data_IF_093328871184
#
_entry.id   IF_093328871184
#
_cell.length_a   1.000
_cell.length_b   1.000
_cell.length_c   1.000
_cell.angle_alpha   90.00
_cell.angle_beta   90.00
_cell.angle_gamma   90.00
#
_symmetry.space_group_name_H-M   'P 1'
#
loop_
_entity.id
_entity.type
_entity.pdbx_description
1 polymer ?
#
# COMPACT_ATOMS: atom_id res chain seq x y z
N UNK A 1 -2.06 2.21 -0.70
CA UNK A 1 -1.42 2.61 -2.15
C UNK A 1 -0.01 2.01 -2.08
N UNK A 2 0.32 0.92 -2.35
CA UNK A 2 2.16 0.57 -2.28
C UNK A 2 2.43 1.47 -3.31
N UNK A 3 3.31 2.42 -2.43
CA UNK A 3 4.71 2.98 -3.30
C UNK A 3 5.51 2.28 -3.36
N UNK A 4 5.37 1.77 -4.35
CA UNK A 4 6.81 0.90 -5.17
C UNK A 4 7.82 1.60 -5.30
N UNK A 5 8.54 2.13 -4.20
CA UNK A 5 9.78 3.06 -4.76
C UNK A 5 10.84 2.42 -4.18
N UNK A 6 11.63 1.85 -5.69
CA UNK A 6 13.18 1.61 -5.60
C UNK A 6 13.71 2.88 -4.76
N UNK A 7 15.18 2.61 -4.16
CA UNK A 7 15.78 3.64 -3.40
C UNK A 7 15.73 4.86 -4.29
N UNK A 8 15.07 5.87 -4.14
CA UNK A 8 15.12 6.79 -5.05
C UNK A 8 15.32 7.94 -4.25
N UNK A 9 16.39 8.67 -4.18
CA UNK A 9 16.93 9.66 -3.29
C UNK A 9 15.99 10.84 -3.46
N UNK A 10 14.78 10.68 -3.87
CA UNK A 10 13.69 11.91 -4.21
C UNK A 10 12.08 11.56 -5.32
N UNK A 11 11.32 11.08 -3.72
CA UNK A 11 10.24 10.68 -4.06
C UNK A 11 8.82 11.94 -4.35
N UNK A 12 8.29 11.81 -4.86
CA UNK A 12 7.18 13.00 -5.33
C UNK A 12 5.88 12.47 -5.37
N UNK A 13 4.84 12.82 -4.68
CA UNK A 13 3.55 11.93 -4.37
C UNK A 13 2.38 13.08 -4.61
N UNK A 14 1.05 12.95 -5.62
CA UNK A 14 0.43 13.23 -5.80
C UNK A 14 -1.04 12.61 -5.77
N UNK A 15 -1.83 12.87 -4.85
CA UNK A 15 -3.02 12.05 -4.59
C UNK A 15 -4.36 12.99 -5.15
N UNK A 16 -5.10 12.36 -5.73
CA UNK A 16 -6.61 13.06 -6.22
C UNK A 16 -7.75 12.07 -5.64
N UNK A 17 -8.86 12.61 -5.08
CA UNK A 17 -9.71 11.97 -4.06
C UNK A 17 -11.05 12.71 -4.60
N UNK A 18 -11.13 12.01 -5.68
CA UNK A 18 -12.90 11.58 -6.41
C UNK A 18 -13.75 11.52 -5.05
N UNK A 19 -15.22 12.35 -4.68
CA UNK A 19 -15.76 11.71 -3.69
C UNK A 19 -17.22 12.17 -4.14
N UNK A 20 -18.28 11.45 -3.89
CA UNK A 20 -20.03 12.07 -4.40
C UNK A 20 -20.14 13.53 -3.73
N UNK A 21 -19.62 13.46 -2.58
CA UNK A 21 -19.83 14.89 -1.51
C UNK A 21 -18.42 15.41 -1.00
N UNK A 22 -18.32 16.29 -0.54
CA UNK A 22 -17.65 16.89 0.32
C UNK A 22 -17.76 16.47 1.82
N UNK A 23 -16.80 15.91 2.78
CA UNK A 23 -17.02 16.36 4.19
C UNK A 23 -15.52 16.64 4.42
N UNK A 24 -15.67 17.73 5.04
CA UNK A 24 -14.35 18.16 5.32
C UNK A 24 -12.91 17.60 6.13
N UNK A 25 -14.11 16.91 7.50
CA UNK A 25 -13.31 16.07 8.69
C UNK A 25 -12.83 14.71 7.85
N UNK A 26 -13.81 14.20 7.22
CA UNK A 26 -13.06 13.01 6.79
C UNK A 26 -12.31 13.17 5.54
N UNK A 27 -12.37 13.87 4.55
CA UNK A 27 -11.24 14.50 3.68
C UNK A 27 -9.57 15.11 4.60
N UNK A 28 -9.83 15.33 5.72
CA UNK A 28 -8.23 15.79 6.49
C UNK A 28 -7.95 14.34 7.24
N UNK A 29 -9.16 13.86 7.53
CA UNK A 29 -8.46 12.27 8.62
C UNK A 29 -7.69 11.38 7.03
N UNK A 30 -8.14 11.33 5.89
CA UNK A 30 -7.68 10.58 4.62
C UNK A 30 -6.44 11.45 4.07
N UNK A 31 -6.28 12.79 4.04
CA UNK A 31 -5.04 13.21 3.68
C UNK A 31 -4.02 13.12 4.77
N UNK A 32 -4.47 13.32 5.81
CA UNK A 32 -3.25 13.00 6.98
C UNK A 32 -2.65 11.46 7.21
N UNK A 33 -3.57 10.84 6.90
CA UNK A 33 -2.93 9.08 6.26
C UNK A 33 -2.17 8.79 5.43
N UNK A 34 -2.06 9.77 4.41
CA UNK A 34 -1.72 9.88 3.23
C UNK A 34 -0.58 10.95 3.85
N UNK A 35 -0.22 12.00 4.14
CA UNK A 35 0.96 12.22 4.58
C UNK A 35 1.83 11.69 5.53
N UNK A 36 0.70 10.66 6.20
CA UNK A 36 1.63 10.09 7.14
C UNK A 36 2.72 8.70 6.75
N UNK A 37 2.00 8.15 5.43
CA UNK A 37 2.48 6.98 4.51
C UNK A 37 4.02 7.81 4.12
N UNK A 38 3.76 8.98 3.19
CA UNK A 38 4.35 10.06 3.01
C UNK A 38 5.77 10.24 3.50
N UNK A 39 5.44 10.45 4.70
CA UNK A 39 6.48 10.41 5.56
C UNK A 39 7.59 9.09 6.18
N UNK A 40 7.01 8.49 6.17
CA UNK A 40 7.45 7.20 6.86
C UNK A 40 8.32 6.57 5.31
N UNK A 41 7.78 6.84 3.59
CA UNK A 41 8.51 6.60 2.95
C UNK A 41 9.36 7.70 2.66
N UNK A 42 9.52 8.55 2.94
CA UNK A 42 10.76 9.54 3.10
C UNK A 42 10.27 10.39 1.52
N UNK A 43 8.61 10.60 1.32
CA UNK A 43 8.12 11.31 0.24
C UNK A 43 7.72 11.89 0.02
N UNK A 44 8.06 13.50 -0.87
CA UNK A 44 7.53 14.96 -0.34
C UNK A 44 5.88 14.76 -0.94
N UNK A 45 4.98 14.60 0.19
CA UNK A 45 3.65 14.92 -0.55
C UNK A 45 3.42 16.32 -1.24
N UNK A 46 3.98 16.59 -2.49
CA UNK A 46 3.98 17.59 -3.32
C UNK A 46 2.24 18.58 -3.96
N UNK A 47 1.61 17.74 -4.00
CA UNK A 47 0.16 17.83 -3.91
C UNK A 47 -1.34 17.18 -3.87
N UNK A 48 -2.37 17.62 -4.65
CA UNK A 48 -3.26 16.16 -4.86
C UNK A 48 -4.87 17.70 -4.81
N UNK A 49 -5.80 16.70 -5.57
CA UNK A 49 -6.61 17.33 -5.53
C UNK A 49 -7.95 16.57 -5.10
N UNK A 50 -9.13 17.06 -4.63
CA UNK A 50 -10.87 16.58 -4.04
C UNK A 50 -11.74 17.44 -5.16
N UNK A 51 -12.39 16.41 -6.08
CA UNK A 51 -13.15 16.95 -6.92
C UNK A 51 -14.45 15.87 -6.31
N UNK A 52 -15.62 16.73 -6.36
CA UNK A 52 -17.13 16.20 -6.40
C UNK A 52 -17.56 15.65 -7.47
N UNK A 53 -17.71 14.72 -7.69
CA UNK A 53 -18.79 13.61 -8.91
C UNK A 53 -20.16 13.47 -8.01
N UNK A 54 -20.95 14.50 -7.93
CA UNK A 54 -22.79 13.98 -7.81
C UNK A 54 -23.13 13.03 -8.47
N UNK A 55 -23.54 11.69 -8.19
CA UNK A 55 -24.58 11.28 -9.19
C UNK A 55 -23.94 9.90 -9.58
N UNK A 56 -22.19 9.86 -9.37
CA UNK A 56 -21.53 8.72 -10.17
C UNK A 56 -21.39 7.62 -9.13
N UNK A 57 -21.09 7.96 -7.80
CA UNK A 57 -21.03 7.15 -6.40
C UNK A 57 -22.14 7.76 -5.41
N UNK A 58 -22.21 6.89 -4.45
CA UNK A 58 -23.22 6.83 -3.01
C UNK A 58 -22.62 8.13 -2.27
N UNK A 59 -23.35 9.19 -1.94
CA UNK A 59 -22.99 10.27 -1.05
C UNK A 59 -21.50 9.80 0.13
N UNK A 60 -21.69 8.68 0.62
CA UNK A 60 -20.53 8.41 1.35
C UNK A 60 -19.37 7.57 0.65
N UNK A 61 -19.61 7.45 -0.26
CA UNK A 61 -18.31 6.71 -1.08
C UNK A 61 -17.25 7.87 -1.40
N UNK A 62 -16.29 7.26 -1.81
CA UNK A 62 -15.03 8.05 -2.34
C UNK A 62 -13.77 7.07 -2.96
N UNK A 63 -13.29 7.59 -3.83
CA UNK A 63 -12.08 6.85 -4.23
C UNK A 63 -10.49 7.52 -3.88
N UNK A 64 -9.65 6.77 -4.52
CA UNK A 64 -8.48 7.23 -3.72
C UNK A 64 -7.62 7.00 -5.43
N UNK A 65 -6.97 7.80 -5.62
CA UNK A 65 -6.34 7.88 -7.07
C UNK A 65 -4.66 8.11 -6.37
N UNK A 66 -3.93 7.69 -5.91
CA UNK A 66 -2.37 8.17 -6.38
C UNK A 66 -1.46 7.93 -7.13
N UNK A 67 -0.50 8.96 -7.55
CA UNK A 67 0.69 8.83 -8.28
C UNK A 67 1.95 9.11 -7.60
N UNK A 68 2.87 8.30 -7.92
CA UNK A 68 4.61 9.13 -7.60
C UNK A 68 5.35 8.58 -8.35
N UNK A 69 6.45 9.27 -8.06
CA UNK A 69 7.32 9.53 -9.20
C UNK A 69 8.66 9.73 -8.66
N UNK A 70 9.74 8.63 -8.63
CA UNK A 70 11.26 8.89 -8.09
C UNK A 70 12.30 8.73 -9.47
N UNK A 71 13.21 8.99 -8.89
CA UNK A 71 14.85 9.12 -9.68
C UNK A 71 15.49 8.11 -9.26
N UNK A 72 15.77 7.36 -10.25
CA UNK A 72 17.28 5.51 -9.76
C UNK A 72 18.15 6.30 -10.29
N UNK A 73 19.26 6.00 -10.18
CA UNK A 73 20.68 5.75 -11.31
C UNK A 73 20.89 4.87 -12.16
N UNK A 74 21.02 4.86 -13.19
CA UNK A 74 20.53 3.42 -14.04
C UNK A 74 21.38 2.37 -13.57
N UNK A 75 22.78 3.09 -13.21
CA UNK A 75 23.42 1.75 -12.25
C UNK A 75 22.62 0.69 -11.54
N UNK A 76 21.62 1.40 -10.55
CA UNK A 76 21.36 1.02 -9.52
C UNK A 76 19.50 0.47 -9.37
N UNK A 77 19.25 0.40 -10.67
CA UNK A 77 18.28 0.12 -11.37
C UNK A 77 18.04 -1.50 -11.11
N UNK A 78 16.74 -2.54 -10.54
CA UNK A 78 16.97 -3.71 -10.52
C UNK A 78 16.08 -4.50 -11.41
N UNK A 79 17.07 -4.90 -12.05
CA UNK A 79 16.66 -5.05 -13.81
C UNK A 79 16.03 -7.03 -13.75
N UNK A 80 16.21 -7.44 -12.47
CA UNK A 80 16.58 -8.90 -12.64
C UNK A 80 17.75 -9.60 -13.22
N UNK A 81 18.70 -9.55 -13.82
CA UNK A 81 19.27 -9.33 -15.12
C UNK A 81 20.84 -10.43 -13.74
N UNK A 82 20.72 -9.69 -12.67
CA UNK A 82 21.67 -10.31 -11.92
C UNK A 82 21.16 -12.04 -11.16
N UNK A 83 19.78 -12.36 -11.32
CA UNK A 83 19.96 -13.80 -10.73
C UNK A 83 20.24 -14.65 -11.26
N UNK A 84 20.52 -15.78 -10.26
CA UNK A 84 21.07 -17.17 -10.60
C UNK A 84 20.95 -18.22 -9.70
N UNK A 85 20.69 -18.90 -10.60
CA UNK A 85 20.69 -20.28 -9.55
C UNK A 85 21.75 -20.48 -8.61
N UNK A 86 20.93 -21.19 -7.02
CA UNK A 86 21.35 -20.94 -5.88
C UNK A 86 21.48 -19.78 -4.85
N UNK A 87 20.70 -18.81 -5.36
CA UNK A 87 20.39 -17.28 -4.94
C UNK A 87 19.17 -17.85 -3.74
N UNK A 88 18.70 -16.79 -2.86
CA UNK A 88 18.59 -17.46 -1.37
C UNK A 88 16.78 -16.25 -1.35
N UNK A 89 15.81 -16.79 -0.97
CA UNK A 89 14.89 -15.93 -0.95
C UNK A 89 14.14 -15.51 0.66
N UNK A 90 14.26 -14.14 0.30
CA UNK A 90 13.81 -13.68 2.12
C UNK A 90 12.48 -13.05 1.99
N UNK A 91 11.35 -13.93 2.38
CA UNK A 91 10.28 -13.40 2.55
C UNK A 91 10.12 -12.78 4.33
N UNK A 92 9.47 -11.22 3.98
CA UNK A 92 9.52 -10.26 4.50
C UNK A 92 7.67 -10.47 5.17
N UNK A 93 7.39 -10.65 6.93
CA UNK A 93 6.28 -10.73 7.14
C UNK A 93 5.25 -9.29 6.41
N UNK A 94 3.78 -9.29 6.64
CA UNK A 94 3.09 -8.52 5.80
C UNK A 94 2.77 -7.89 7.16
N UNK A 95 1.45 -7.02 7.35
CA UNK A 95 1.01 -6.34 8.39
C UNK A 95 -0.48 -7.41 8.30
N UNK A 96 -0.62 -7.90 7.26
CA UNK A 96 -2.21 -8.03 7.04
C UNK A 96 -2.21 -8.17 5.62
N UNK A 97 -3.93 -8.07 5.33
CA UNK A 97 -4.42 -8.40 3.74
C UNK A 97 -3.50 -7.17 2.84
N UNK A 98 -3.13 -6.37 3.25
CA UNK A 98 -2.57 -4.97 2.79
C UNK A 98 -3.78 -4.73 2.36
N UNK A 99 -3.66 -3.93 0.62
CA UNK A 99 -4.93 -3.35 0.25
C UNK A 99 -5.52 -4.15 -1.17
N UNK A 100 -5.07 -5.48 -1.13
CA UNK A 100 -5.54 -6.35 -2.26
C UNK A 100 -6.47 -7.59 -1.74
N UNK A 101 -7.02 -8.21 -2.14
CA UNK A 101 -7.86 -9.30 -1.76
C UNK A 101 -9.11 -9.73 -1.51
N UNK A 102 -9.86 -7.82 -1.03
CA UNK A 102 -10.72 -7.87 -0.30
C UNK A 102 -11.71 -8.53 -1.19
N UNK A 103 -11.87 -8.59 -2.73
CA UNK A 103 -12.60 -9.22 -3.14
C UNK A 103 -13.11 -10.95 -2.34
N UNK A 104 -11.96 -11.57 -1.99
CA UNK A 104 -11.97 -12.62 -1.28
C UNK A 104 -12.28 -12.90 -0.20
N UNK A 105 -11.90 -11.77 0.81
CA UNK A 105 -12.11 -12.15 2.31
C UNK A 105 -13.46 -11.32 2.09
N UNK A 106 -14.23 -10.76 1.68
CA UNK A 106 -15.95 -10.56 1.70
C UNK A 106 -16.32 -12.09 1.32
N UNK A 107 -16.05 -12.89 0.90
CA UNK A 107 -17.02 -14.25 0.30
C UNK A 107 -16.28 -15.19 1.34
N UNK A 108 -15.10 -15.02 1.70
CA UNK A 108 -15.16 -16.03 2.84
C UNK A 108 -15.34 -15.52 4.26
N UNK A 109 -15.21 -14.58 4.80
CA UNK A 109 -16.06 -14.02 6.33
C UNK A 109 -17.15 -13.01 5.51
N UNK A 110 -18.01 -13.60 7.09
CA UNK A 110 -19.06 -12.56 6.85
C UNK A 110 -19.05 -11.28 7.39
N UNK A 111 -19.37 -10.52 6.85
CA UNK A 111 -19.16 -8.82 6.95
C UNK A 111 -19.92 -8.29 8.01
N UNK A 112 -20.87 -8.68 8.78
CA UNK A 112 -21.32 -8.27 10.31
C UNK A 112 -20.56 -7.97 11.20
N UNK A 113 -21.31 -6.61 11.97
CA UNK A 113 -20.33 -6.06 12.90
C UNK A 113 -19.97 -7.48 14.09
N UNK A 114 -21.10 -8.22 14.36
CA UNK A 114 -20.67 -9.44 15.16
C UNK A 114 -19.48 -10.31 15.01
N UNK A 115 -19.30 -10.62 13.24
CA UNK A 115 -18.43 -10.77 12.64
C UNK A 115 -16.87 -10.11 13.13
N UNK A 116 -16.89 -9.19 12.21
CA UNK A 116 -15.82 -8.30 12.22
C UNK A 116 -15.25 -7.82 13.90
N UNK A 117 -16.34 -8.36 14.72
CA UNK A 117 -15.70 -7.65 16.50
C UNK A 117 -15.24 -8.89 17.02
N UNK A 118 -15.36 -9.77 16.72
CA UNK A 118 -15.08 -11.44 17.03
C UNK A 118 -13.49 -11.68 17.00
N UNK A 119 -12.91 -11.63 18.30
CA UNK A 119 -11.91 -11.86 18.79
C UNK A 119 -11.06 -13.24 18.22
N UNK A 120 -9.77 -12.90 17.74
CA UNK A 120 -8.83 -13.95 17.17
C UNK A 120 -7.51 -14.32 18.07
N UNK A 121 -7.52 -15.27 18.80
CA UNK A 121 -6.23 -15.95 19.55
C UNK A 121 -4.71 -15.91 18.44
N UNK A 122 -5.00 -16.35 17.46
CA UNK A 122 -4.05 -16.22 16.36
C UNK A 122 -3.72 -15.17 15.98
N UNK A 123 -4.49 -14.08 15.91
CA UNK A 123 -3.89 -12.50 14.66
C UNK A 123 -4.07 -11.73 16.42
N UNK A 124 -4.39 -12.18 17.62
CA UNK A 124 -4.06 -11.44 18.78
C UNK A 124 -5.03 -9.97 18.77
N UNK A 125 -5.85 -9.96 18.10
CA UNK A 125 -6.39 -9.03 17.72
C UNK A 125 -8.06 -9.60 17.03
N UNK A 126 -9.21 -8.29 16.68
CA UNK A 126 -10.36 -8.50 16.26
C UNK A 126 -10.09 -8.87 14.44
N UNK A 127 -11.16 -9.46 14.43
CA UNK A 127 -11.12 -9.91 12.75
C UNK A 127 -11.20 -8.19 11.72
N UNK A 128 -11.80 -7.44 12.12
CA UNK A 128 -12.03 -5.93 11.74
C UNK A 128 -10.51 -5.31 11.82
N UNK A 129 -10.15 -5.23 12.85
CA UNK A 129 -8.72 -4.39 13.25
C UNK A 129 -7.90 -5.18 12.45
N UNK A 130 -7.47 -6.56 11.90
CA UNK A 130 -6.76 -7.52 11.44
C UNK A 130 -6.61 -6.90 9.77
N UNK A 131 -8.07 -6.61 9.69
CA UNK A 131 -8.03 -6.48 7.87
C UNK A 131 -8.22 -5.04 7.47
N UNK A 132 -8.35 -3.97 8.75
CA UNK A 132 -7.82 -3.03 8.17
C UNK A 132 -6.31 -2.21 8.85
N UNK A 133 -5.48 -3.21 8.90
CA UNK A 133 -4.11 -2.69 9.31
C UNK A 133 -3.32 -1.82 7.92
N UNK A 134 -3.16 -0.89 8.46
CA UNK A 134 -2.22 -0.25 7.43
C UNK A 134 -1.23 -1.10 6.61
N UNK A 135 -0.95 -0.97 5.43
CA UNK A 135 0.10 -1.65 4.78
C UNK A 135 1.50 -1.23 5.20
N UNK A 136 2.39 -2.46 5.45
CA UNK A 136 3.54 -1.78 5.90
C UNK A 136 4.61 -1.23 4.78
N UNK A 137 5.06 -0.06 4.98
CA UNK A 137 6.13 0.96 4.29
C UNK A 137 7.18 -0.30 4.31
N UNK A 138 7.81 -0.28 3.07
CA UNK A 138 9.19 -1.16 3.57
C UNK A 138 10.15 -0.71 2.56
N UNK A 139 10.22 0.70 2.08
CA UNK A 139 11.28 1.76 1.76
C UNK A 139 12.66 1.59 2.35
N UNK A 140 12.43 2.14 3.74
CA UNK A 140 13.26 2.04 4.61
C UNK A 140 14.08 0.59 4.53
N UNK A 141 13.77 -0.52 4.94
CA UNK A 141 14.31 -2.08 4.61
C UNK A 141 14.56 -2.20 3.37
N UNK A 142 14.29 -1.82 1.77
CA UNK A 142 14.86 -1.34 1.08
C UNK A 142 16.20 -0.57 0.93
N UNK A 143 16.32 0.32 1.61
CA UNK A 143 17.73 1.05 1.87
C UNK A 143 18.75 0.94 2.77
N UNK A 144 18.08 0.12 3.79
CA UNK A 144 19.12 -0.99 4.87
C UNK A 144 19.60 -1.70 4.49
N UNK A 145 19.10 -2.22 3.25
CA UNK A 145 19.72 -3.73 2.61
C UNK A 145 19.85 -3.93 0.81
N UNK A 146 20.41 -2.71 0.76
CA UNK A 146 20.54 -2.52 -0.78
C UNK A 146 21.08 -3.91 -1.20
N UNK A 147 21.66 -4.61 -0.62
CA UNK A 147 22.62 -6.02 -1.78
C UNK A 147 21.14 -7.34 -1.55
N UNK A 148 20.39 -7.12 -0.83
CA UNK A 148 19.35 -8.39 -1.02
C UNK A 148 18.26 -7.39 -1.73
N UNK A 149 18.08 -6.33 -1.53
CA UNK A 149 17.37 -5.71 -2.99
C UNK A 149 17.43 -5.68 -4.33
N UNK A 150 18.90 -5.06 -4.32
CA UNK A 150 19.72 -5.23 -5.99
C UNK A 150 19.84 -6.00 -6.64
N UNK A 151 19.72 -7.34 -6.01
CA UNK A 151 19.79 -8.73 -6.37
C UNK A 151 18.81 -9.59 -6.36
N UNK A 152 17.81 -9.06 -6.49
CA UNK A 152 16.45 -9.87 -6.06
C UNK A 152 15.49 -9.47 -7.27
N UNK A 153 14.90 -9.80 -8.18
CA UNK A 153 14.01 -8.99 -9.12
C UNK A 153 12.73 -9.88 -9.06
N UNK A 154 12.26 -10.34 -7.89
CA UNK A 154 11.10 -11.12 -7.57
C UNK A 154 10.08 -10.05 -6.72
N UNK A 155 11.16 -8.75 -5.76
CA UNK A 155 10.29 -7.82 -6.10
C UNK A 155 9.20 -6.93 -6.62
N UNK A 156 8.83 -7.44 -7.98
CA UNK A 156 7.97 -7.28 -8.45
C UNK A 156 6.89 -7.00 -7.64
N UNK A 157 5.88 -6.04 -8.12
CA UNK A 157 4.26 -6.22 -7.10
C UNK A 157 3.63 -7.17 -7.87
N UNK A 158 3.28 -8.14 -7.05
CA UNK A 158 2.47 -9.24 -7.36
C UNK A 158 1.06 -8.95 -7.45
N UNK A 159 0.79 -8.21 -8.25
CA UNK A 159 -0.94 -8.14 -8.11
C UNK A 159 -1.78 -9.04 -8.80
N UNK A 160 -1.06 -10.35 -8.40
CA UNK A 160 -1.64 -11.65 -8.84
C UNK A 160 -0.98 -12.49 -8.03
N UNK A 161 -1.91 -13.06 -6.71
CA UNK A 161 -1.93 -14.06 -6.22
C UNK A 161 -2.25 -15.31 -6.59
N UNK A 162 -1.22 -16.08 -7.12
CA UNK A 162 -1.23 -17.49 -7.58
C UNK A 162 -0.84 -18.04 -6.27
N UNK A 163 -2.34 -18.46 -5.98
CA UNK A 163 -2.51 -20.00 -4.63
C UNK A 163 -2.04 -20.32 -5.82
N UNK A 164 -0.87 -21.87 -5.65
CA UNK A 164 -0.54 -22.90 -5.72
C UNK A 164 -1.12 -24.00 -4.86
#
# INVERSE_FOLDING_TARGET
MILHVQAASHCFSWTTLPAAKNYPEKIAEIVKGVAEGCVQSEAALIGGETAEHPGLMPEDEYDLAGFAVGVVDKKDLLTGEALKPGDVLIGMASTGVHSNGFSLVRKVFDMTKESLDTYYEELGTTLGEALIAPTRIYVKSAEEHPRVWREDPCMQPYHRWRIL
#
